data_IF_220742392609
#
_entry.id   IF_220742392609
#
_cell.length_a   1.000
_cell.length_b   1.000
_cell.length_c   1.000
_cell.angle_alpha   90.00
_cell.angle_beta   90.00
_cell.angle_gamma   90.00
#
_symmetry.space_group_name_H-M   'P 1'
#
loop_
_entity.id
_entity.type
_entity.pdbx_description
1 polymer ?
#
# COMPACT_ATOMS: atom_id res chain seq x y z
N UNK A 1 4.34 -7.05 24.82
CA UNK A 1 3.20 -6.32 24.52
C UNK A 1 3.86 -4.95 23.19
N UNK A 2 4.19 -5.17 22.35
CA UNK A 2 4.91 -3.74 21.68
C UNK A 2 3.03 -2.66 21.82
N UNK A 3 3.34 -1.78 22.60
CA UNK A 3 2.55 -0.54 22.73
C UNK A 3 2.19 0.07 21.63
N UNK A 4 0.56 0.69 21.10
CA UNK A 4 -0.25 1.17 20.20
C UNK A 4 0.73 2.44 20.56
N UNK A 5 1.81 2.99 20.15
CA UNK A 5 2.07 4.65 20.04
C UNK A 5 2.12 5.14 18.69
N UNK A 6 1.38 4.99 18.00
CA UNK A 6 1.30 5.78 16.61
C UNK A 6 -0.80 5.98 16.03
N UNK A 7 -1.55 6.19 17.00
CA UNK A 7 -2.57 6.56 16.70
C UNK A 7 -2.85 8.51 17.09
N UNK A 8 -1.61 9.18 17.22
CA UNK A 8 -1.59 10.47 16.83
C UNK A 8 -0.84 10.91 15.51
N UNK A 9 -0.28 10.06 15.11
CA UNK A 9 1.15 10.87 14.11
C UNK A 9 1.06 10.11 12.96
N UNK A 10 0.15 11.28 12.05
CA UNK A 10 -0.68 11.24 10.78
C UNK A 10 0.87 11.02 9.78
N UNK A 11 1.91 10.58 9.97
CA UNK A 11 3.13 10.94 9.63
C UNK A 11 2.87 10.51 7.97
N UNK A 12 1.73 9.83 7.99
CA UNK A 12 1.72 9.45 6.31
C UNK A 12 0.59 9.85 6.01
N UNK A 13 -0.42 10.86 6.25
CA UNK A 13 -1.19 11.82 5.59
C UNK A 13 -0.76 12.06 4.26
N UNK A 14 -1.82 11.94 3.85
CA UNK A 14 -1.27 12.47 2.15
C UNK A 14 -0.90 11.15 1.30
N UNK A 15 -0.17 10.43 1.48
CA UNK A 15 -0.11 8.86 1.08
C UNK A 15 -1.29 8.08 1.14
N UNK A 16 -1.54 7.92 -0.34
CA UNK A 16 -2.79 7.06 -0.75
C UNK A 16 -2.32 5.33 -0.88
N UNK A 17 -1.70 4.87 0.22
CA UNK A 17 -1.20 3.02 0.81
C UNK A 17 -2.52 2.14 1.22
N UNK A 18 -2.60 1.37 0.54
CA UNK A 18 -3.65 0.57 0.99
C UNK A 18 -3.00 -0.12 2.47
N UNK A 19 -2.96 0.27 3.82
CA UNK A 19 -2.59 -1.10 4.54
C UNK A 19 -3.44 -1.94 4.89
N UNK A 20 -4.84 -2.37 4.96
CA UNK A 20 -5.52 -3.18 5.28
C UNK A 20 -6.92 -2.97 4.74
N UNK A 21 -8.39 -3.71 4.69
CA UNK A 21 -9.14 -4.51 4.22
C UNK A 21 -9.89 -4.63 4.97
N UNK A 22 -11.59 -4.40 5.33
CA UNK A 22 -12.47 -5.04 6.07
C UNK A 22 -13.43 -5.50 5.67
N UNK A 23 -14.48 -6.87 5.76
CA UNK A 23 -15.20 -6.73 5.22
C UNK A 23 -16.65 -6.93 5.81
N UNK A 24 -16.04 -6.25 7.13
CA UNK A 24 -16.94 -5.66 8.18
C UNK A 24 -17.43 -4.70 8.66
N UNK A 25 -18.90 -4.37 8.80
CA UNK A 25 -19.11 -2.73 9.22
C UNK A 25 -18.15 -2.84 10.40
N UNK A 26 -17.86 -1.34 10.76
CA UNK A 26 -17.51 -1.18 12.45
C UNK A 26 -16.31 -1.94 12.64
N UNK A 27 -15.48 -2.20 11.95
CA UNK A 27 -13.78 -2.82 12.10
C UNK A 27 -13.03 -2.00 12.38
N UNK A 28 -13.39 -0.47 11.76
CA UNK A 28 -12.76 0.81 12.04
C UNK A 28 -12.76 1.55 12.97
N UNK A 29 -12.37 1.76 13.98
CA UNK A 29 -12.52 2.95 15.20
C UNK A 29 -12.03 4.14 14.34
N UNK A 30 -12.83 5.47 14.49
CA UNK A 30 -12.16 7.02 13.65
C UNK A 30 -11.62 7.73 15.35
N UNK A 31 -10.60 8.25 15.17
CA UNK A 31 -10.30 9.21 16.45
C UNK A 31 -11.54 10.53 16.39
N UNK A 32 -12.25 11.04 15.47
CA UNK A 32 -13.33 11.71 15.27
C UNK A 32 -12.04 13.30 14.98
N UNK A 33 -10.87 13.30 15.50
CA UNK A 33 -9.96 14.88 14.95
C UNK A 33 -9.65 14.36 13.52
N UNK A 34 -9.91 15.38 12.58
CA UNK A 34 -9.39 15.69 11.58
C UNK A 34 -8.52 16.32 11.13
N UNK A 35 -7.51 16.03 10.22
CA UNK A 35 -6.29 17.01 9.62
C UNK A 35 -6.62 16.93 8.26
N UNK A 36 -6.85 18.46 7.70
CA UNK A 36 -6.35 18.98 6.14
C UNK A 36 -4.95 18.69 6.09
N UNK A 37 -4.54 17.53 5.06
CA UNK A 37 -3.48 17.47 3.97
C UNK A 37 -3.64 17.13 2.58
N UNK A 38 -2.91 18.08 2.00
CA UNK A 38 -3.58 18.41 0.47
C UNK A 38 -4.24 18.65 -0.05
N UNK A 39 -5.56 19.64 0.75
CA UNK A 39 -6.16 19.81 0.44
C UNK A 39 -7.55 18.46 1.09
N UNK A 40 -7.44 17.43 1.51
CA UNK A 40 -8.28 16.67 1.70
C UNK A 40 -8.22 16.06 3.36
N UNK A 41 -9.48 16.14 3.95
CA UNK A 41 -9.70 15.91 5.07
C UNK A 41 -8.84 14.11 5.63
N UNK A 42 -8.00 13.95 6.78
CA UNK A 42 -7.79 12.87 7.48
C UNK A 42 -7.89 12.67 8.88
N UNK A 43 -8.13 11.11 9.39
CA UNK A 43 -8.21 11.24 10.27
C UNK A 43 -7.41 9.95 10.81
N UNK A 44 -7.35 9.94 12.24
CA UNK A 44 -6.54 8.58 12.69
C UNK A 44 -7.41 7.56 12.86
N UNK A 45 -7.06 6.43 11.89
CA UNK A 45 -8.27 5.26 12.06
C UNK A 45 -7.35 4.52 13.19
N UNK A 46 -8.16 3.47 14.00
CA UNK A 46 -7.51 2.21 14.18
C UNK A 46 -8.52 1.01 14.23
N UNK A 47 -7.72 -0.04 14.27
CA UNK A 47 -8.53 -1.47 14.30
C UNK A 47 -8.04 -2.78 15.30
N UNK A 48 -8.78 -3.35 15.59
CA UNK A 48 -7.99 -4.68 16.76
C UNK A 48 -8.93 -5.73 16.19
N UNK A 49 -7.89 -6.89 15.54
CA UNK A 49 -8.55 -8.26 15.45
C UNK A 49 -7.27 -9.39 15.70
N UNK A 50 -8.21 -10.52 15.24
CA UNK A 50 -6.83 -11.49 15.29
C UNK A 50 -6.47 -11.95 13.94
N UNK A 51 -5.05 -12.35 13.97
CA UNK A 51 -4.75 -13.49 12.49
C UNK A 51 -4.29 -14.46 12.40
N UNK A 52 -4.33 -15.31 11.68
CA UNK A 52 -4.21 -16.73 11.52
C UNK A 52 -2.32 -16.30 11.64
N UNK A 53 -2.08 -17.23 12.42
CA UNK A 53 0.00 -16.88 12.53
C UNK A 53 0.37 -17.24 10.57
N UNK A 54 -0.05 -18.39 10.67
CA UNK A 54 0.13 -19.01 8.92
C UNK A 54 -0.21 -18.04 7.72
N UNK A 55 -0.55 -16.99 8.12
CA UNK A 55 -1.01 -15.76 7.67
C UNK A 55 0.32 -14.35 7.53
N UNK A 56 1.23 -14.81 8.65
CA UNK A 56 2.34 -13.70 8.88
C UNK A 56 3.79 -14.23 8.62
N UNK A 57 4.80 -13.48 7.96
CA UNK A 57 6.24 -14.18 8.01
C UNK A 57 6.81 -12.89 8.42
N UNK A 58 7.83 -13.22 9.04
CA UNK A 58 9.27 -12.22 9.97
C UNK A 58 9.74 -12.01 8.88
N UNK A 59 9.89 -12.55 7.54
CA UNK A 59 11.28 -11.87 6.51
C UNK A 59 10.39 -10.78 5.28
N UNK A 60 10.55 -9.56 5.89
CA UNK A 60 10.18 -8.69 5.03
C UNK A 60 10.92 -8.62 3.94
N UNK A 61 12.05 -8.62 4.09
CA UNK A 61 13.04 -8.78 2.92
C UNK A 61 12.85 -10.02 2.21
N UNK A 62 12.30 -11.21 2.04
CA UNK A 62 11.56 -12.22 1.48
C UNK A 62 10.61 -11.98 0.65
N UNK A 63 9.66 -11.11 1.30
CA UNK A 63 8.36 -10.37 0.78
C UNK A 63 8.08 -9.48 -0.22
N UNK A 64 8.88 -8.38 -0.29
CA UNK A 64 10.20 -7.69 -0.90
C UNK A 64 10.79 -8.28 -2.12
N UNK A 65 11.65 -9.24 -1.85
CA UNK A 65 12.03 -9.72 -2.84
C UNK A 65 11.05 -10.83 -4.14
N UNK A 66 9.84 -11.14 -3.44
CA UNK A 66 8.77 -11.58 -4.27
C UNK A 66 8.13 -10.85 -5.09
N UNK A 67 8.08 -9.48 -4.75
CA UNK A 67 7.58 -7.78 -5.27
C UNK A 67 8.05 -7.70 -6.65
N UNK A 68 9.39 -7.48 -6.06
CA UNK A 68 10.94 -7.07 -7.11
C UNK A 68 10.48 -7.83 -8.13
N UNK A 69 10.55 -9.44 -7.94
CA UNK A 69 10.69 -10.57 -9.08
C UNK A 69 9.48 -10.16 -9.94
N UNK A 70 7.92 -10.01 -9.31
CA UNK A 70 6.75 -9.95 -9.91
C UNK A 70 6.72 -8.79 -10.67
N UNK A 71 7.64 -7.53 -10.06
CA UNK A 71 7.43 -6.50 -10.63
C UNK A 71 8.29 -6.38 -12.19
N UNK A 72 9.94 -6.96 -12.04
CA UNK A 72 10.61 -7.28 -13.22
C UNK A 72 9.62 -7.96 -14.19
N UNK A 73 9.06 -9.41 -13.99
CA UNK A 73 8.10 -10.39 -15.00
C UNK A 73 7.40 -9.44 -15.82
N UNK A 74 6.57 -8.74 -14.60
CA UNK A 74 5.31 -7.88 -15.46
C UNK A 74 5.47 -6.79 -16.08
N UNK A 75 6.36 -5.55 -15.65
CA UNK A 75 6.47 -4.77 -16.01
C UNK A 75 7.74 -4.76 -17.59
N UNK A 76 8.90 -5.81 -17.83
CA UNK A 76 9.29 -5.96 -18.57
C UNK A 76 9.27 -6.18 -19.67
N UNK A 77 8.17 -6.91 -19.96
CA UNK A 77 7.47 -7.87 -21.18
C UNK A 77 7.53 -6.44 -22.52
N UNK A 78 7.36 -5.45 -22.57
CA UNK A 78 7.14 -4.84 -23.72
C UNK A 78 8.28 -3.50 -23.58
N UNK A 79 9.21 -3.13 -22.67
CA UNK A 79 10.37 -2.62 -22.49
C UNK A 79 11.14 -2.62 -21.04
N UNK A 80 11.88 -1.67 -20.55
CA UNK A 80 12.54 -2.10 -19.40
C UNK A 80 11.76 -1.36 -18.42
N UNK A 81 11.42 -2.39 -17.38
CA UNK A 81 10.71 -2.04 -16.07
C UNK A 81 10.64 -0.73 -15.67
N UNK A 82 10.08 0.56 -15.68
CA UNK A 82 10.64 1.61 -14.74
C UNK A 82 11.10 1.52 -13.43
N UNK A 83 12.00 2.11 -13.15
CA UNK A 83 12.29 2.02 -11.67
C UNK A 83 11.47 2.65 -10.17
N UNK A 84 11.32 1.82 -9.37
CA UNK A 84 10.01 2.21 -8.15
C UNK A 84 10.19 3.77 -7.83
N UNK A 85 11.34 4.21 -8.11
CA UNK A 85 11.53 5.93 -7.61
C UNK A 85 11.27 6.52 -8.99
N UNK A 86 10.72 6.08 -9.83
CA UNK A 86 9.64 6.71 -11.15
C UNK A 86 8.84 7.43 -10.62
N UNK A 87 8.17 6.76 -9.90
CA UNK A 87 6.58 7.80 -9.39
C UNK A 87 6.53 8.00 -7.79
N UNK A 88 5.69 8.60 -7.39
CA UNK A 88 5.40 8.92 -6.28
C UNK A 88 4.70 7.30 -5.67
N UNK A 89 4.43 7.51 -4.43
CA UNK A 89 3.36 6.01 -4.26
C UNK A 89 1.69 6.73 -4.37
N UNK A 90 1.75 7.88 -4.84
CA UNK A 90 -0.01 8.12 -4.90
C UNK A 90 -0.30 7.97 -6.47
N UNK A 91 1.26 8.38 -7.45
CA UNK A 91 1.02 8.08 -8.37
C UNK A 91 1.41 7.02 -9.68
N UNK A 92 1.89 5.80 -8.89
CA UNK A 92 1.91 4.71 -9.15
C UNK A 92 0.25 4.19 -9.00
N UNK A 93 -0.73 4.04 -8.19
CA UNK A 93 -2.19 4.12 -8.46
C UNK A 93 -3.07 4.50 -9.71
N UNK A 94 -2.07 5.57 -10.36
CA UNK A 94 -2.90 5.42 -11.82
C UNK A 94 -1.95 5.02 -12.81
N UNK A 95 -0.83 4.07 -12.66
CA UNK A 95 -0.33 3.21 -13.88
C UNK A 95 -0.57 1.98 -13.54
N UNK A 96 -1.54 1.83 -12.52
CA UNK A 96 -1.84 0.08 -12.03
C UNK A 96 -3.63 0.13 -11.58
N UNK A 97 -4.44 0.95 -12.37
CA UNK A 97 -5.19 1.22 -11.54
C UNK A 97 -6.18 -0.44 -11.57
N UNK A 98 -7.12 -0.29 -10.69
CA UNK A 98 -7.88 -1.89 -9.75
C UNK A 98 -8.47 -2.21 -10.78
N UNK A 99 -9.04 -2.01 -12.04
CA UNK A 99 -9.84 -2.00 -12.99
C UNK A 99 -9.18 -2.72 -14.16
N UNK A 100 -7.86 -2.81 -14.46
CA UNK A 100 -6.99 -2.96 -15.28
C UNK A 100 -6.65 -2.04 -16.49
N UNK A 101 -5.40 -1.86 -16.26
CA UNK A 101 -5.52 -0.42 -17.38
C UNK A 101 -5.12 -1.15 -18.70
N UNK A 102 -4.77 0.01 -19.94
CA UNK A 102 -4.33 -0.29 -20.71
C UNK A 102 -3.04 -1.70 -21.10
N UNK A 103 -2.23 -1.43 -20.20
CA UNK A 103 -1.39 -2.47 -20.40
C UNK A 103 -1.47 -4.02 -19.97
N UNK A 104 -3.01 -4.01 -19.37
CA UNK A 104 -3.70 -5.36 -18.87
C UNK A 104 -3.19 -6.06 -17.19
N UNK A 105 -3.17 -5.07 -16.52
CA UNK A 105 -2.12 -4.94 -15.25
C UNK A 105 -2.83 -4.31 -14.20
N UNK A 106 -3.27 -4.43 -12.99
CA UNK A 106 -4.11 -3.92 -12.01
C UNK A 106 -2.77 -4.46 -10.89
N UNK A 107 -3.94 -3.17 -9.93
CA UNK A 107 -2.79 -2.92 -8.36
C UNK A 107 -3.20 -4.46 -7.81
N UNK A 108 -4.61 -5.16 -8.45
CA UNK A 108 -5.26 -6.08 -7.18
C UNK A 108 -4.69 -7.49 -7.34
N UNK A 109 -5.05 -8.83 -6.86
CA UNK A 109 -4.61 -10.27 -7.27
C UNK A 109 -3.55 -10.63 -7.44
N UNK A 110 -2.71 -11.03 -8.09
CA UNK A 110 -1.44 -11.79 -8.32
C UNK A 110 -0.06 -9.82 -8.34
N UNK A 111 -0.92 -9.04 -8.50
CA UNK A 111 0.08 -7.98 -8.66
C UNK A 111 -0.24 -7.09 -6.85
N UNK A 112 -0.65 -7.87 -6.10
CA UNK A 112 -1.07 -6.73 -4.72
C UNK A 112 0.28 -6.32 -4.20
N UNK A 113 1.04 -7.29 -3.94
CA UNK A 113 2.14 -7.28 -3.35
C UNK A 113 3.55 -6.53 -3.99
N UNK A 114 3.28 -6.74 -5.05
CA UNK A 114 3.93 -5.98 -6.35
C UNK A 114 3.87 -4.20 -6.10
N UNK A 115 2.68 -4.12 -6.33
CA UNK A 115 2.03 -2.88 -6.10
C UNK A 115 2.69 -2.30 -4.84
N UNK A 116 2.00 -2.84 -3.76
CA UNK A 116 2.46 -2.09 -2.12
C UNK A 116 3.83 -2.12 -2.46
N UNK A 117 5.08 -2.89 -2.84
CA UNK A 117 6.32 -2.81 -2.97
C UNK A 117 6.48 -1.23 -3.77
N UNK A 118 6.29 -1.51 -4.71
CA UNK A 118 6.10 -0.25 -6.03
C UNK A 118 5.85 1.50 -4.76
N UNK A 119 4.67 1.00 -4.25
CA UNK A 119 4.74 2.61 -3.47
C UNK A 119 5.28 2.59 -2.21
N UNK A 120 6.08 1.74 -1.19
CA UNK A 120 7.12 1.73 -0.56
C UNK A 120 8.54 2.40 -0.65
N UNK A 121 8.82 1.52 -2.29
CA UNK A 121 9.90 2.26 -2.62
C UNK A 121 9.61 3.13 -3.99
N UNK A 122 9.03 4.12 -3.37
CA UNK A 122 8.22 5.26 -4.45
C UNK A 122 9.65 6.51 -4.38
N UNK A 123 9.45 7.68 -4.52
CA UNK A 123 10.35 8.28 -4.58
C UNK A 123 9.04 8.92 -2.98
N UNK A 124 9.93 10.04 -2.52
CA UNK A 124 8.94 10.95 -1.53
C UNK A 124 8.44 12.00 -2.38
N UNK A 125 6.81 11.89 -1.99
CA UNK A 125 5.93 13.07 -2.20
C UNK A 125 6.47 14.47 -2.30
#
# INVERSE_FOLDING_TARGET
MPSAHAASDLHDAGLRIQYAAFDEDGAVKLSGAEKSVQGNAWQAASAEGWVPPAGLTQDLDGLWKKAEVRHADACSTCHGAPKASAHTANEWAGQLPKRGGRTGHSSASANELMFKWLQAHAKPM
#
